data_IF_858107325329
#
_entry.id   IF_858107325329
#
_cell.length_a   1.000
_cell.length_b   1.000
_cell.length_c   1.000
_cell.angle_alpha   90.00
_cell.angle_beta   90.00
_cell.angle_gamma   90.00
#
_symmetry.space_group_name_H-M   'P 1'
#
loop_
_entity.id
_entity.type
_entity.pdbx_description
1 polymer ?
#
# COMPACT_ATOMS: atom_id res chain seq x y z
N UNK A 1 -10.13 -7.44 10.37
CA UNK A 1 -9.62 -6.10 9.62
C UNK A 1 -7.62 -6.55 9.34
N UNK A 2 -7.08 -6.36 8.59
CA UNK A 2 -5.86 -6.60 8.78
C UNK A 2 -4.93 -5.37 9.03
N UNK A 3 -4.32 -5.17 10.00
CA UNK A 3 -3.90 -3.60 10.53
C UNK A 3 -2.51 -3.15 9.72
N UNK A 4 -2.45 -2.67 8.36
CA UNK A 4 -1.30 -2.20 7.74
C UNK A 4 -0.54 -1.19 8.54
N UNK A 5 0.67 -1.24 8.42
CA UNK A 5 1.42 -0.38 9.98
C UNK A 5 2.52 0.36 8.60
N UNK A 6 3.13 1.48 8.99
CA UNK A 6 3.91 2.23 8.26
C UNK A 6 5.29 1.74 8.60
N UNK A 7 6.08 1.22 7.58
CA UNK A 7 7.63 0.85 7.57
C UNK A 7 7.04 -0.90 7.38
N UNK A 8 5.50 -1.14 6.69
CA UNK A 8 5.58 -2.72 6.69
C UNK A 8 5.79 -2.77 5.41
N UNK A 9 6.41 -4.12 4.43
CA UNK A 9 6.39 -4.72 3.25
C UNK A 9 5.16 -5.49 3.10
N UNK A 10 5.17 -4.97 1.52
CA UNK A 10 3.13 -5.36 1.09
C UNK A 10 3.86 -5.97 -0.39
N UNK A 11 3.59 -6.53 -0.59
CA UNK A 11 2.51 -7.32 -2.15
C UNK A 11 1.49 -6.40 -2.31
N UNK A 12 0.98 -6.67 -4.00
CA UNK A 12 -0.42 -5.89 -4.56
C UNK A 12 -0.45 -7.20 -5.13
N UNK A 13 -2.14 -6.65 -5.61
CA UNK A 13 -3.13 -7.46 -6.73
C UNK A 13 -3.31 -6.74 -7.94
N UNK A 14 -2.35 -5.68 -8.17
CA UNK A 14 -2.77 -4.55 -8.85
C UNK A 14 -1.91 -4.58 -10.95
N UNK A 15 -2.42 -4.86 -11.59
CA UNK A 15 -1.86 -5.82 -12.47
C UNK A 15 -1.14 -4.24 -13.40
N UNK A 16 -1.61 -3.03 -13.20
CA UNK A 16 -0.51 -1.83 -13.90
C UNK A 16 0.30 -1.47 -13.01
N UNK A 17 0.90 -2.43 -11.70
CA UNK A 17 2.08 -1.69 -10.95
C UNK A 17 3.04 -2.19 -11.55
N UNK A 18 4.57 -1.32 -11.55
CA UNK A 18 5.61 -2.21 -11.67
C UNK A 18 6.81 -1.66 -10.73
N UNK A 19 6.67 -2.32 -9.70
CA UNK A 19 7.38 -1.46 -8.41
C UNK A 19 8.62 -2.32 -8.70
N UNK A 20 9.96 -1.16 -8.27
CA UNK A 20 11.14 -2.15 -8.25
C UNK A 20 11.54 -2.46 -7.42
N UNK A 21 11.52 -3.29 -6.57
CA UNK A 21 11.74 -4.29 -5.46
C UNK A 21 10.62 -4.85 -4.68
N UNK A 22 10.98 -4.52 -3.17
CA UNK A 22 10.16 -4.31 -2.75
C UNK A 22 9.02 -2.70 -2.07
N UNK A 23 7.54 -3.49 -1.94
CA UNK A 23 6.49 -2.16 -1.50
C UNK A 23 6.65 -2.14 -0.18
N UNK A 24 6.86 -1.01 0.42
CA UNK A 24 7.11 -0.45 1.66
C UNK A 24 5.93 0.56 2.13
N UNK A 25 4.83 0.49 3.03
CA UNK A 25 4.24 1.04 3.23
C UNK A 25 4.86 2.30 3.95
N UNK A 26 4.43 3.79 3.48
CA UNK A 26 4.32 5.17 4.12
C UNK A 26 3.56 5.85 4.29
N UNK A 27 2.28 5.76 4.36
CA UNK A 27 0.67 6.30 4.74
C UNK A 27 -0.13 5.37 4.93
N UNK A 28 -0.83 5.61 5.65
CA UNK A 28 -2.10 4.75 5.84
C UNK A 28 -3.14 6.09 6.47
N UNK A 29 -4.60 6.42 5.14
CA UNK A 29 -5.04 7.44 5.46
C UNK A 29 -6.93 6.26 5.64
N UNK A 30 -7.63 7.13 6.35
CA UNK A 30 -8.97 6.45 6.36
C UNK A 30 -9.64 7.33 5.74
N UNK A 31 -10.56 6.92 4.93
CA UNK A 31 -11.77 8.19 4.25
C UNK A 31 -12.27 8.00 4.86
N UNK A 32 -12.57 9.28 5.73
CA UNK A 32 -14.07 9.97 6.58
C UNK A 32 -15.34 9.65 6.13
N UNK A 33 -15.73 9.01 4.62
CA UNK A 33 -16.94 8.88 4.21
C UNK A 33 -17.09 7.43 3.63
N UNK A 34 -15.98 6.79 3.43
CA UNK A 34 -16.37 5.07 2.91
C UNK A 34 -15.91 4.43 4.11
N UNK A 35 -15.29 4.57 5.02
CA UNK A 35 -14.39 4.03 5.93
C UNK A 35 -12.95 3.00 5.75
N UNK A 36 -12.66 3.45 3.88
CA UNK A 36 -11.77 2.61 3.60
C UNK A 36 -10.53 2.81 4.05
N UNK A 37 -9.28 1.95 4.02
CA UNK A 37 -7.79 2.20 4.15
C UNK A 37 -7.36 2.76 3.13
N UNK A 38 -6.99 3.98 2.76
CA UNK A 38 -5.93 4.28 1.90
C UNK A 38 -4.97 3.94 2.10
N UNK A 39 -3.69 3.21 1.29
CA UNK A 39 -2.72 3.10 1.71
C UNK A 39 -1.34 3.34 0.46
N UNK A 40 -0.32 4.56 0.72
CA UNK A 40 0.56 4.90 0.38
C UNK A 40 1.96 4.00 0.31
N UNK A 41 2.45 3.22 -0.70
CA UNK A 41 3.61 2.28 -0.92
C UNK A 41 4.58 2.86 -1.47
N UNK A 42 6.33 2.82 -1.14
CA UNK A 42 7.05 3.45 -1.75
C UNK A 42 7.78 1.68 -1.97
N UNK A 43 8.19 2.37 -3.80
CA UNK A 43 9.28 1.11 -3.85
C UNK A 43 10.67 1.40 -3.38
N UNK A 44 11.66 0.40 -4.06
CA UNK A 44 12.93 1.22 -3.58
C UNK A 44 13.50 2.03 -4.28
N UNK A 45 13.09 2.28 -5.70
CA UNK A 45 13.59 3.36 -6.42
C UNK A 45 12.80 4.59 -5.69
N UNK A 46 12.11 4.91 -4.69
CA UNK A 46 11.55 5.78 -4.29
C UNK A 46 10.24 6.49 -5.09
N UNK A 47 9.41 5.08 -6.26
CA UNK A 47 8.08 5.47 -6.66
C UNK A 47 7.11 5.05 -5.70
N UNK A 48 6.01 6.44 -5.26
CA UNK A 48 5.20 5.99 -4.79
C UNK A 48 4.14 5.44 -5.19
N UNK A 49 3.40 4.54 -5.10
CA UNK A 49 1.97 3.24 -5.08
C UNK A 49 0.87 3.62 -4.48
N UNK A 50 -0.24 4.45 -4.23
CA UNK A 50 -1.13 4.43 -3.84
C UNK A 50 -2.61 3.83 -4.12
N UNK A 51 -3.60 3.39 -3.41
CA UNK A 51 -4.50 1.94 -3.47
C UNK A 51 -5.24 1.68 -2.36
N UNK A 52 -6.38 1.63 -2.85
CA UNK A 52 -6.89 0.88 -1.29
C UNK A 52 -6.34 -0.34 -0.23
N UNK A 53 -7.01 -0.84 0.78
CA UNK A 53 -6.51 -1.98 1.65
C UNK A 53 -6.54 -2.93 0.73
N UNK A 54 -7.82 -3.05 0.23
CA UNK A 54 -8.12 -4.46 -0.65
C UNK A 54 -7.20 -4.96 -1.60
N UNK A 55 -6.18 -3.68 -2.63
CA UNK A 55 -4.89 -4.20 -3.12
C UNK A 55 -3.69 -4.66 -2.65
N UNK A 56 -3.31 -4.09 -1.77
CA UNK A 56 -2.20 -4.78 -0.65
C UNK A 56 -2.39 -5.60 0.07
N UNK A 57 -1.13 -6.54 0.40
CA UNK A 57 -1.14 -7.80 0.75
C UNK A 57 -0.21 -7.88 2.24
N UNK A 58 -0.89 -7.73 3.29
CA UNK A 58 0.80 -8.19 4.05
C UNK A 58 1.27 -9.47 4.32
N UNK A 59 2.95 -9.57 3.83
CA UNK A 59 3.45 -10.48 3.43
C UNK A 59 3.68 -11.09 5.42
#
# INVERSE_FOLDING_TARGET
MRDFKVGQTVTHDSPCWKPQGKLTIVKVDIGRRSGLKIITATDESGKEFTAVEGVFHAT
#
